data_IF_006352711325
#
_entry.id   IF_006352711325
#
_cell.length_a   1.000
_cell.length_b   1.000
_cell.length_c   1.000
_cell.angle_alpha   90.00
_cell.angle_beta   90.00
_cell.angle_gamma   90.00
#
_symmetry.space_group_name_H-M   'P 1'
#
loop_
_entity.id
_entity.type
_entity.pdbx_description
1 polymer ?
#
# COMPACT_ATOMS: atom_id res chain seq x y z
N UNK A 1 -50.65 -4.06 47.62
CA UNK A 1 -48.82 -3.68 47.94
C UNK A 1 -47.83 -4.61 47.57
N UNK A 2 -47.09 -3.99 46.32
CA UNK A 2 -45.92 -3.74 46.32
C UNK A 2 -44.88 -5.14 46.35
N UNK A 3 -44.38 -6.24 45.67
CA UNK A 3 -43.07 -6.02 45.60
C UNK A 3 -42.53 -6.70 43.83
N UNK A 4 -42.75 -6.34 42.89
CA UNK A 4 -42.22 -6.62 41.33
C UNK A 4 -40.18 -7.17 41.51
N UNK A 5 -39.54 -7.29 41.90
CA UNK A 5 -38.27 -7.39 41.88
C UNK A 5 -37.61 -7.68 40.51
N UNK A 6 -37.15 -6.88 40.03
CA UNK A 6 -36.49 -6.39 38.96
C UNK A 6 -34.78 -6.97 39.05
N UNK A 7 -34.27 -8.10 38.26
CA UNK A 7 -33.36 -8.34 38.47
C UNK A 7 -32.41 -7.44 37.22
N UNK A 8 -31.42 -6.43 37.12
CA UNK A 8 -30.45 -5.81 36.63
C UNK A 8 -29.43 -6.69 36.10
N UNK A 9 -29.79 -7.14 35.44
CA UNK A 9 -28.40 -8.14 34.51
C UNK A 9 -27.49 -6.38 33.94
N UNK A 10 -26.89 -6.00 34.79
CA UNK A 10 -25.58 -5.52 34.49
C UNK A 10 -24.62 -6.36 33.42
N UNK A 11 -24.87 -6.16 32.02
CA UNK A 11 -23.91 -6.24 31.01
C UNK A 11 -22.33 -6.00 31.70
N UNK A 12 -21.44 -6.63 32.10
CA UNK A 12 -20.28 -5.52 32.19
C UNK A 12 -19.53 -6.16 30.47
N UNK A 13 -20.15 -4.90 29.55
CA UNK A 13 -18.89 -5.11 28.45
C UNK A 13 -17.32 -5.05 29.21
N UNK A 14 -17.04 -6.25 28.71
CA UNK A 14 -15.36 -6.35 29.14
C UNK A 14 -14.61 -5.71 27.50
N UNK A 15 -14.69 -4.20 27.82
CA UNK A 15 -13.72 -3.54 26.46
C UNK A 15 -12.61 -4.12 27.07
N UNK A 16 -11.68 -5.20 26.52
CA UNK A 16 -10.10 -5.35 26.30
C UNK A 16 -9.60 -3.86 25.96
N UNK A 17 -8.83 -3.37 26.57
CA UNK A 17 -8.06 -2.01 26.14
C UNK A 17 -7.05 -3.06 25.73
N UNK A 18 -7.41 -2.73 23.93
CA UNK A 18 -6.08 -3.02 23.08
C UNK A 18 -5.45 -1.45 23.82
N UNK A 19 -4.23 -2.48 23.82
CA UNK A 19 -2.76 -0.98 23.59
C UNK A 19 -3.19 -0.30 22.31
N UNK A 20 -3.68 0.54 22.71
CA UNK A 20 -3.56 1.02 20.90
C UNK A 20 -2.18 2.11 20.38
N UNK A 21 -0.86 2.13 21.53
CA UNK A 21 0.00 2.62 21.23
C UNK A 21 1.47 1.36 20.37
N UNK A 22 1.72 1.77 19.71
CA UNK A 22 2.72 0.92 19.50
C UNK A 22 3.68 0.43 20.50
N UNK A 23 4.22 -0.65 20.98
CA UNK A 23 4.48 -1.05 21.86
C UNK A 23 6.04 -1.83 21.72
N UNK A 24 7.09 -1.76 22.13
CA UNK A 24 8.40 -3.21 22.04
C UNK A 24 7.83 -4.09 22.15
N UNK A 25 7.99 -5.08 20.65
CA UNK A 25 7.46 -6.70 21.05
C UNK A 25 8.93 -6.96 21.65
N UNK A 26 8.37 -8.29 22.46
CA UNK A 26 9.65 -9.28 22.85
C UNK A 26 10.61 -10.19 21.84
N UNK A 27 9.80 -10.25 20.61
CA UNK A 27 10.34 -10.96 19.89
C UNK A 27 10.52 -10.29 18.38
N UNK A 28 11.49 -10.90 18.00
CA UNK A 28 12.51 -10.55 16.59
C UNK A 28 11.01 -10.44 15.36
N UNK A 29 11.22 -9.48 14.71
CA UNK A 29 10.43 -9.98 13.21
C UNK A 29 11.11 -11.10 13.03
N UNK A 30 9.82 -11.91 12.63
CA UNK A 30 9.54 -13.10 11.73
C UNK A 30 9.14 -12.76 10.19
N UNK A 31 10.10 -13.36 8.88
CA UNK A 31 8.99 -13.69 7.96
C UNK A 31 8.48 -15.22 8.25
N UNK A 32 7.01 -15.19 8.08
CA UNK A 32 7.10 -16.23 7.46
C UNK A 32 7.60 -17.21 6.38
N UNK A 33 7.79 -18.59 6.74
CA UNK A 33 8.50 -18.97 6.13
C UNK A 33 7.55 -19.85 4.67
N UNK A 34 7.75 -18.64 3.59
CA UNK A 34 6.45 -19.06 2.49
C UNK A 34 7.03 -20.04 1.09
N UNK A 35 8.32 -20.85 1.66
CA UNK A 35 9.36 -21.52 0.62
C UNK A 35 8.11 -23.19 0.25
N UNK A 36 7.53 -23.54 1.78
CA UNK A 36 6.76 -24.53 1.49
C UNK A 36 5.26 -23.81 0.38
N UNK A 37 4.92 -22.71 0.77
CA UNK A 37 3.78 -22.38 0.32
C UNK A 37 4.06 -23.03 -1.52
N UNK A 38 5.04 -22.02 -2.16
CA UNK A 38 5.28 -21.24 -3.16
C UNK A 38 5.90 -22.94 -3.72
N UNK A 39 6.69 -24.05 -3.18
CA UNK A 39 7.10 -25.62 -3.44
C UNK A 39 5.47 -26.04 -3.73
N UNK A 40 4.81 -25.88 -3.00
CA UNK A 40 3.46 -26.75 -3.00
C UNK A 40 2.62 -25.86 -4.68
N UNK A 41 2.34 -24.91 -4.72
CA UNK A 41 1.71 -23.91 -5.61
C UNK A 41 2.63 -24.41 -7.34
N UNK A 42 4.29 -23.93 -7.00
CA UNK A 42 5.18 -24.52 -8.41
C UNK A 42 4.76 -26.21 -8.77
N UNK A 43 4.76 -27.02 -8.65
CA UNK A 43 4.05 -28.26 -8.78
C UNK A 43 2.43 -28.51 -9.36
N UNK A 44 1.91 -27.43 -9.28
CA UNK A 44 0.36 -26.99 -9.87
C UNK A 44 0.35 -26.71 -11.38
N UNK A 45 -0.93 -27.61 -12.32
CA UNK A 45 -0.61 -27.43 -14.10
C UNK A 45 -1.06 -25.85 -14.01
N UNK A 46 -0.59 -25.06 -14.81
CA UNK A 46 -0.19 -23.54 -14.80
C UNK A 46 -1.68 -23.24 -16.18
N UNK A 47 -2.28 -22.69 -15.41
CA UNK A 47 -3.59 -22.30 -16.52
C UNK A 47 -3.08 -20.60 -17.39
N UNK A 48 -2.56 -20.70 -18.79
CA UNK A 48 -2.44 -19.48 -19.33
C UNK A 48 -3.45 -18.49 -20.15
N UNK A 49 -3.18 -17.06 -19.58
CA UNK A 49 -4.41 -16.28 -19.70
C UNK A 49 -4.12 -15.18 -20.34
N UNK A 50 -4.30 -14.62 -21.61
CA UNK A 50 -4.22 -13.17 -22.02
C UNK A 50 -5.23 -12.79 -22.68
N UNK A 51 -5.22 -11.20 -23.19
CA UNK A 51 -6.47 -10.53 -23.58
C UNK A 51 -7.46 -10.17 -22.87
N UNK A 52 -8.56 -9.97 -23.84
CA UNK A 52 -9.79 -9.59 -23.05
C UNK A 52 -10.65 -10.82 -22.41
N UNK A 53 -10.98 -10.07 -21.75
CA UNK A 53 -12.15 -11.10 -20.82
C UNK A 53 -13.45 -10.27 -20.78
N UNK A 54 -14.44 -10.68 -21.52
CA UNK A 54 -15.84 -9.94 -21.81
C UNK A 54 -16.91 -10.58 -21.21
N UNK A 55 -16.41 -11.93 -20.63
CA UNK A 55 -17.79 -12.62 -20.04
C UNK A 55 -17.38 -13.25 -18.95
N UNK A 56 -18.35 -13.53 -18.01
CA UNK A 56 -17.49 -13.78 -16.40
C UNK A 56 -16.84 -15.08 -16.52
N UNK A 57 -15.27 -14.80 -15.96
CA UNK A 57 -14.52 -15.60 -15.90
C UNK A 57 -14.59 -15.97 -14.15
N UNK A 58 -13.52 -17.65 -14.02
CA UNK A 58 -13.28 -17.65 -12.77
C UNK A 58 -11.93 -18.08 -12.98
N UNK A 59 -11.09 -17.34 -12.03
CA UNK A 59 -9.35 -18.11 -12.14
C UNK A 59 -9.54 -18.76 -11.11
N UNK A 60 -8.40 -19.96 -10.56
CA UNK A 60 -8.26 -21.03 -9.70
C UNK A 60 -7.13 -21.81 -9.82
N UNK A 61 -6.21 -22.08 -8.46
CA UNK A 61 -4.97 -22.80 -9.05
C UNK A 61 -4.04 -21.88 -9.35
N UNK A 62 -3.00 -22.34 -10.50
CA UNK A 62 -2.09 -21.40 -11.12
C UNK A 62 -2.50 -20.93 -11.96
N UNK A 63 -2.51 -19.76 -11.96
CA UNK A 63 -2.78 -18.86 -13.55
C UNK A 63 -1.52 -17.92 -14.14
N UNK A 64 -1.03 -17.77 -14.88
CA UNK A 64 -0.17 -17.30 -15.39
C UNK A 64 -0.43 -16.10 -16.80
N UNK A 65 -0.31 -14.88 -16.20
CA UNK A 65 -0.59 -14.21 -17.77
C UNK A 65 0.51 -13.32 -18.60
N UNK A 66 0.20 -13.71 -19.88
CA UNK A 66 0.71 -13.27 -20.69
C UNK A 66 0.16 -12.33 -21.07
N UNK A 67 1.44 -11.11 -20.47
CA UNK A 67 1.09 -9.94 -21.54
C UNK A 67 0.32 -9.13 -20.46
N UNK A 68 -0.97 -8.34 -20.98
CA UNK A 68 -2.34 -7.12 -20.37
C UNK A 68 -3.22 -7.84 -20.03
N UNK A 69 -3.79 -8.55 -19.42
CA UNK A 69 -5.33 -8.68 -19.22
C UNK A 69 -6.30 -7.95 -19.24
N UNK A 70 -7.27 -7.55 -19.29
CA UNK A 70 -8.49 -6.70 -19.90
C UNK A 70 -9.51 -7.14 -19.43
N UNK A 71 -10.48 -6.59 -17.92
CA UNK A 71 -11.79 -7.10 -17.62
C UNK A 71 -12.80 -6.09 -17.73
N UNK A 72 -13.59 -6.18 -18.94
CA UNK A 72 -14.69 -5.31 -19.29
C UNK A 72 -16.01 -5.56 -19.95
N UNK A 73 -16.75 -4.98 -19.91
CA UNK A 73 -17.77 -4.66 -20.76
C UNK A 73 -19.14 -5.58 -20.19
N UNK A 74 -18.78 -5.27 -18.31
CA UNK A 74 -19.96 -5.65 -17.76
C UNK A 74 -19.38 -6.95 -17.19
N UNK A 75 -18.36 -7.36 -18.23
CA UNK A 75 -17.91 -8.87 -17.22
C UNK A 75 -16.99 -8.82 -15.59
N UNK A 76 -17.40 -9.90 -15.28
CA UNK A 76 -16.65 -10.09 -13.63
C UNK A 76 -15.56 -11.22 -13.64
N UNK A 77 -14.55 -10.81 -13.45
CA UNK A 77 -13.34 -11.96 -12.82
C UNK A 77 -13.96 -12.28 -11.61
N UNK A 78 -13.99 -13.58 -11.60
CA UNK A 78 -13.84 -14.24 -10.53
C UNK A 78 -12.35 -14.96 -9.42
N UNK A 79 -11.67 -14.64 -8.74
CA UNK A 79 -10.61 -15.37 -8.30
C UNK A 79 -10.73 -16.01 -7.39
N UNK A 80 -10.45 -17.44 -6.93
CA UNK A 80 -11.21 -18.14 -5.90
C UNK A 80 -10.25 -18.07 -4.66
N UNK A 81 -10.04 -18.53 -3.72
CA UNK A 81 -8.66 -18.18 -2.27
C UNK A 81 -7.94 -19.55 -2.85
N UNK A 82 -6.78 -18.89 -2.43
CA UNK A 82 -5.32 -19.86 -2.41
C UNK A 82 -5.12 -20.26 -4.14
N UNK A 83 -5.48 -18.75 -5.21
CA UNK A 83 -5.14 -18.75 -5.94
C UNK A 83 -3.87 -17.96 -6.37
N UNK A 84 -2.64 -18.74 -6.96
CA UNK A 84 -1.55 -18.32 -7.37
C UNK A 84 -1.36 -17.62 -8.84
N UNK A 85 -1.24 -16.74 -8.70
CA UNK A 85 -0.95 -15.80 -10.07
C UNK A 85 0.12 -15.15 -10.66
N UNK A 86 0.92 -15.48 -11.84
CA UNK A 86 2.55 -15.39 -11.87
C UNK A 86 2.24 -14.48 -13.63
N UNK A 87 3.30 -14.02 -14.02
CA UNK A 87 3.86 -13.23 -15.30
C UNK A 87 4.07 -14.41 -15.94
N UNK A 88 4.03 -14.56 -17.41
CA UNK A 88 5.05 -15.25 -18.26
C UNK A 88 5.63 -13.89 -18.80
N UNK A 89 7.33 -14.78 -18.37
CA UNK A 89 8.50 -13.60 -18.84
C UNK A 89 8.47 -13.25 -20.39
N UNK A 90 8.17 -12.29 -20.49
CA UNK A 90 8.56 -11.52 -21.87
C UNK A 90 9.82 -10.71 -22.00
N UNK A 91 9.59 -9.81 -23.71
CA UNK A 91 11.01 -9.38 -23.52
C UNK A 91 10.88 -7.76 -22.63
N UNK A 92 11.90 -7.02 -22.77
CA UNK A 92 11.95 -5.55 -21.86
C UNK A 92 10.68 -5.01 -23.03
N UNK A 93 9.80 -3.86 -22.14
CA UNK A 93 9.56 -3.15 -22.40
C UNK A 93 7.71 -3.66 -23.25
N UNK A 94 7.64 -5.21 -23.26
CA UNK A 94 6.38 -5.79 -23.86
C UNK A 94 4.82 -5.86 -23.03
N UNK A 95 5.40 -5.49 -21.19
CA UNK A 95 4.45 -5.97 -20.18
C UNK A 95 4.48 -7.12 -19.95
N UNK A 96 4.36 -7.18 -18.53
CA UNK A 96 4.31 -8.57 -18.15
C UNK A 96 3.51 -8.52 -16.69
N UNK A 97 2.15 -9.61 -17.31
CA UNK A 97 1.30 -10.04 -16.06
C UNK A 97 0.63 -8.73 -15.33
N UNK A 98 0.16 -7.69 -16.02
CA UNK A 98 -0.56 -6.96 -16.23
C UNK A 98 -1.91 -7.11 -16.05
N UNK A 99 -2.92 -7.25 -14.79
CA UNK A 99 -4.21 -7.33 -14.88
C UNK A 99 -4.85 -6.11 -14.52
N UNK A 100 -6.10 -5.36 -15.37
CA UNK A 100 -6.50 -4.39 -15.70
C UNK A 100 -7.52 -4.72 -15.41
N UNK A 101 -8.65 -4.15 -14.57
CA UNK A 101 -10.26 -3.95 -14.41
C UNK A 101 -10.71 -2.91 -14.45
N UNK A 102 -11.24 -2.47 -16.04
CA UNK A 102 -11.43 -1.26 -16.80
C UNK A 102 -12.55 -0.67 -15.87
N UNK A 103 -13.45 0.37 -16.31
CA UNK A 103 -14.15 1.46 -15.53
C UNK A 103 -15.58 0.57 -15.78
N UNK A 104 -15.54 -0.52 -16.84
CA UNK A 104 -16.61 -1.53 -17.03
C UNK A 104 -16.60 -2.22 -16.53
N UNK A 105 -15.35 -3.09 -16.59
CA UNK A 105 -15.36 -4.61 -15.56
C UNK A 105 -15.15 -4.48 -14.28
N UNK A 106 -15.40 -5.51 -13.61
CA UNK A 106 -15.26 -5.98 -12.31
C UNK A 106 -14.66 -7.35 -11.94
N UNK A 107 -14.04 -7.04 -10.29
CA UNK A 107 -13.17 -8.06 -9.71
C UNK A 107 -14.23 -9.16 -8.59
N UNK A 108 -14.01 -10.07 -8.05
CA UNK A 108 -13.91 -10.65 -7.15
C UNK A 108 -13.22 -11.35 -6.68
N UNK A 109 -11.75 -10.81 -6.39
CA UNK A 109 -10.98 -11.88 -5.80
C UNK A 109 -11.04 -11.44 -3.99
N UNK A 110 -11.76 -12.40 -3.72
CA UNK A 110 -11.93 -12.62 -2.09
C UNK A 110 -11.39 -14.17 -1.77
N UNK A 111 -9.59 -13.96 -1.05
CA UNK A 111 -9.35 -15.12 -0.56
C UNK A 111 -9.72 -14.91 0.67
N UNK A 112 -8.91 -15.68 1.27
CA UNK A 112 -9.27 -16.12 3.20
C UNK A 112 -8.17 -16.37 3.97
N UNK A 113 -8.21 -15.75 5.22
CA UNK A 113 -6.86 -15.42 6.13
C UNK A 113 -6.06 -16.68 5.65
N UNK A 114 -6.24 -17.99 5.25
CA UNK A 114 -5.57 -19.34 5.18
C UNK A 114 -5.21 -19.44 4.16
N UNK A 115 -6.15 -18.57 2.93
CA UNK A 115 -5.86 -19.17 1.61
C UNK A 115 -5.76 -17.90 0.85
N UNK A 116 -5.01 -16.60 1.01
CA UNK A 116 -5.23 -15.42 0.27
C UNK A 116 -4.72 -15.88 -0.98
N UNK A 117 -5.19 -14.80 -1.44
CA UNK A 117 -4.60 -14.71 -3.52
C UNK A 117 -3.74 -14.00 -3.37
N UNK A 118 -2.57 -14.42 -4.30
CA UNK A 118 -1.12 -14.38 -4.50
C UNK A 118 -0.83 -13.76 -5.48
N UNK A 119 -0.72 -12.55 -6.09
CA UNK A 119 -0.20 -12.25 -7.41
C UNK A 119 1.98 -12.14 -7.17
N UNK A 120 2.34 -12.72 -7.53
CA UNK A 120 3.82 -12.98 -7.50
C UNK A 120 4.56 -13.24 -8.58
N UNK A 121 6.01 -12.84 -8.73
CA UNK A 121 7.33 -13.56 -9.51
C UNK A 121 7.01 -14.78 -9.81
N UNK A 122 7.34 -14.66 -11.31
CA UNK A 122 6.89 -16.04 -12.02
C UNK A 122 8.47 -16.84 -11.58
N UNK A 123 9.09 -16.15 -10.94
CA UNK A 123 10.74 -17.33 -10.78
C UNK A 123 10.65 -17.94 -9.43
N UNK A 124 9.35 -17.75 -8.48
CA UNK A 124 8.83 -18.22 -7.02
C UNK A 124 8.07 -19.70 -8.03
N UNK A 125 7.70 -19.54 -8.90
CA UNK A 125 6.89 -20.99 -9.31
C UNK A 125 7.43 -20.45 -10.41
N UNK A 126 8.57 -21.04 -10.70
CA UNK A 126 9.12 -22.07 -12.45
C UNK A 126 9.49 -23.61 -11.93
N UNK A 127 9.38 -23.93 -10.46
CA UNK A 127 9.79 -25.21 -10.11
C UNK A 127 11.48 -25.25 -10.39
N UNK A 128 11.91 -24.08 -9.81
CA UNK A 128 13.31 -24.27 -9.75
C UNK A 128 13.97 -23.03 -8.78
N UNK A 129 14.48 -24.14 -7.54
CA UNK A 129 14.43 -23.22 -6.20
C UNK A 129 15.70 -22.45 -6.12
N UNK A 130 16.68 -22.33 -7.25
CA UNK A 130 17.58 -21.76 -7.43
C UNK A 130 17.38 -20.30 -7.81
N UNK A 131 16.35 -20.02 -8.68
CA UNK A 131 16.30 -18.81 -8.91
C UNK A 131 15.39 -17.56 -7.90
N UNK A 132 15.68 -16.22 -8.07
CA UNK A 132 15.79 -15.37 -7.10
C UNK A 132 14.82 -14.48 -7.80
N UNK A 133 13.24 -14.19 -7.43
CA UNK A 133 12.25 -13.29 -7.03
C UNK A 133 13.28 -11.67 -7.27
N UNK A 134 12.83 -10.80 -8.01
CA UNK A 134 13.53 -9.32 -8.00
C UNK A 134 12.21 -8.40 -8.08
N UNK A 135 11.97 -7.59 -8.03
CA UNK A 135 11.15 -6.48 -8.45
C UNK A 135 11.08 -6.10 -9.61
N UNK A 136 9.27 -6.38 -9.66
CA UNK A 136 8.95 -5.93 -11.44
C UNK A 136 8.89 -7.51 -11.89
N UNK A 137 9.30 -8.32 -11.47
CA UNK A 137 8.75 -9.85 -11.77
C UNK A 137 7.30 -9.85 -12.11
N UNK A 138 6.56 -9.09 -11.81
CA UNK A 138 4.76 -9.16 -11.93
C UNK A 138 4.74 -7.68 -12.36
N UNK A 139 3.89 -7.53 -13.21
CA UNK A 139 3.45 -6.53 -13.69
C UNK A 139 2.77 -5.69 -12.77
N UNK A 140 1.86 -5.41 -12.22
CA UNK A 140 0.74 -5.21 -11.38
C UNK A 140 -0.63 -5.20 -11.35
N UNK A 141 -1.55 -4.88 -10.52
CA UNK A 141 -3.24 -5.24 -10.87
C UNK A 141 -3.21 -3.52 -10.75
N UNK A 142 -4.16 -3.04 -11.69
CA UNK A 142 -5.02 -1.71 -11.84
C UNK A 142 -6.53 -1.78 -12.08
N UNK A 143 -6.94 -1.09 -11.13
CA UNK A 143 -8.20 -1.12 -10.66
C UNK A 143 -8.86 0.54 -10.98
N UNK A 144 -9.71 0.77 -12.20
CA UNK A 144 -9.88 1.71 -13.01
C UNK A 144 -11.65 2.23 -12.56
N UNK A 145 -11.67 2.95 -12.55
CA UNK A 145 -13.41 3.41 -11.44
C UNK A 145 -13.77 4.45 -12.62
N UNK A 146 -15.37 4.92 -12.30
CA UNK A 146 -16.00 6.17 -12.86
C UNK A 146 -16.30 7.22 -11.97
N UNK A 147 -15.49 7.13 -10.53
CA UNK A 147 -15.29 8.30 -9.31
C UNK A 147 -14.78 9.28 -9.87
N UNK A 148 -15.20 10.53 -9.21
CA UNK A 148 -14.60 11.76 -9.28
C UNK A 148 -12.98 12.32 -9.11
N UNK A 149 -12.38 12.89 -10.17
CA UNK A 149 -10.93 13.07 -9.99
C UNK A 149 -10.53 14.15 -10.72
N UNK A 150 -9.61 15.00 -10.62
CA UNK A 150 -9.46 16.14 -10.71
C UNK A 150 -8.53 16.62 -11.97
N UNK A 151 -8.16 15.21 -12.92
CA UNK A 151 -7.84 15.77 -14.27
C UNK A 151 -8.85 15.17 -15.27
N UNK A 152 -9.07 15.40 -16.64
CA UNK A 152 -9.94 14.59 -17.57
C UNK A 152 -10.10 13.41 -17.72
N UNK A 153 -11.38 13.26 -17.57
CA UNK A 153 -12.28 11.32 -17.76
C UNK A 153 -11.42 10.38 -18.92
N UNK A 154 -10.85 11.43 -20.01
CA UNK A 154 -10.21 10.89 -20.77
C UNK A 154 -8.23 10.57 -20.37
N UNK A 155 -7.92 11.27 -19.09
CA UNK A 155 -7.15 10.49 -19.45
C UNK A 155 -6.56 8.98 -18.65
N UNK A 156 -5.41 9.04 -19.17
CA UNK A 156 -4.76 7.26 -19.03
C UNK A 156 -4.39 6.89 -17.86
N UNK A 157 -4.58 5.96 -16.90
CA UNK A 157 -3.71 5.71 -16.19
C UNK A 157 -2.19 5.37 -16.86
N UNK A 158 -0.86 6.00 -16.26
CA UNK A 158 0.11 5.95 -16.33
C UNK A 158 0.64 4.12 -16.68
N UNK A 159 2.11 4.02 -17.39
CA UNK A 159 2.50 3.44 -17.91
C UNK A 159 1.76 2.45 -19.42
N UNK A 160 0.21 3.21 -19.01
CA UNK A 160 -0.89 2.14 -20.59
C UNK A 160 -1.63 2.99 -21.10
N UNK A 161 -1.57 2.85 -22.62
CA UNK A 161 -1.99 3.47 -23.57
C UNK A 161 -3.00 3.18 -24.15
N UNK A 162 -4.46 4.10 -24.14
CA UNK A 162 -6.09 3.10 -24.96
C UNK A 162 -6.96 3.85 -24.19
N UNK A 163 -8.51 3.84 -24.70
CA UNK A 163 -9.31 4.14 -24.40
C UNK A 163 -9.79 3.28 -23.59
N UNK A 164 -9.26 1.76 -22.97
CA UNK A 164 -10.09 0.81 -21.90
C UNK A 164 -9.01 0.99 -20.43
N UNK A 165 -7.80 1.58 -20.59
CA UNK A 165 -7.07 2.59 -19.78
C UNK A 165 -7.39 4.41 -19.11
N UNK A 166 -8.99 4.48 -19.63
CA UNK A 166 -8.85 5.72 -19.30
C UNK A 166 -9.49 5.85 -17.90
N UNK A 167 -9.34 6.51 -16.59
CA UNK A 167 -10.09 6.26 -15.34
C UNK A 167 -11.02 7.79 -15.38
N UNK A 168 -11.65 7.82 -14.34
CA UNK A 168 -11.99 8.85 -13.90
C UNK A 168 -13.76 9.20 -14.48
N UNK A 169 -14.82 10.20 -13.48
CA UNK A 169 -16.11 10.43 -14.03
C UNK A 169 -17.01 11.42 -13.13
N UNK A 170 -18.07 10.85 -12.49
CA UNK A 170 -18.73 11.33 -11.94
C UNK A 170 -19.37 10.80 -10.78
N UNK A 171 -19.19 9.18 -10.85
CA UNK A 171 -19.79 8.85 -10.19
C UNK A 171 -19.41 7.98 -8.46
N UNK A 172 -19.20 8.76 -7.87
CA UNK A 172 -18.71 8.61 -6.16
C UNK A 172 -18.76 7.12 -5.83
N UNK A 173 -19.82 6.63 -6.16
CA UNK A 173 -20.38 5.39 -5.79
C UNK A 173 -20.11 3.89 -7.08
N UNK A 174 -19.17 4.33 -7.85
CA UNK A 174 -18.62 3.48 -8.60
C UNK A 174 -17.86 1.90 -7.82
N UNK A 175 -18.68 0.99 -8.45
CA UNK A 175 -18.31 -0.64 -7.95
C UNK A 175 -17.11 -1.20 -8.97
N UNK A 176 -16.06 -1.31 -8.83
CA UNK A 176 -15.49 -2.29 -9.48
C UNK A 176 -15.01 -3.76 -8.78
N UNK A 177 -15.92 -4.00 -7.43
CA UNK A 177 -15.88 -4.84 -6.86
C UNK A 177 -15.02 -5.17 -5.56
N UNK A 178 -14.73 -6.69 -5.17
CA UNK A 178 -13.68 -6.93 -4.03
C UNK A 178 -12.59 -7.24 -4.26
N UNK A 179 -11.49 -6.88 -3.72
CA UNK A 179 -10.28 -7.04 -3.27
C UNK A 179 -10.15 -7.63 -1.95
N UNK A 180 -10.47 -8.89 -0.98
CA UNK A 180 -9.99 -8.85 -0.08
C UNK A 180 -9.33 -10.28 0.30
N UNK A 181 -7.77 -10.31 1.50
CA UNK A 181 -6.91 -11.09 1.54
C UNK A 181 -6.36 -11.47 0.43
N UNK A 182 -5.60 -10.24 -0.04
CA UNK A 182 -4.71 -10.16 -1.23
C UNK A 182 -3.21 -10.36 -0.75
N UNK A 183 -2.36 -10.85 -1.31
CA UNK A 183 -0.87 -10.77 -1.86
C UNK A 183 -0.31 -10.15 -3.26
N UNK A 184 0.41 -8.83 -3.03
CA UNK A 184 0.94 -8.79 -4.50
C UNK A 184 2.21 -8.35 -4.33
N UNK A 185 2.95 -9.41 -4.82
CA UNK A 185 4.45 -9.26 -4.64
C UNK A 185 5.17 -9.28 -5.49
N UNK A 186 6.67 -8.40 -5.39
CA UNK A 186 7.63 -8.01 -6.63
C UNK A 186 6.79 -7.86 -8.05
N UNK A 187 5.91 -6.86 -7.67
CA UNK A 187 4.90 -6.14 -8.56
C UNK A 187 5.54 -4.55 -9.29
N UNK A 188 5.00 -3.85 -10.15
CA UNK A 188 5.22 -2.72 -10.39
C UNK A 188 6.57 -2.76 -11.23
N UNK A 189 6.21 -2.34 -12.97
CA UNK A 189 7.25 -2.71 -13.73
C UNK A 189 6.96 -1.33 -14.90
N UNK A 190 8.48 -0.76 -14.78
CA UNK A 190 9.06 -0.09 -15.77
C UNK A 190 8.97 -0.28 -17.53
N UNK A 191 8.25 0.12 -18.55
CA UNK A 191 8.18 -0.59 -19.09
C UNK A 191 9.64 0.13 -20.29
N UNK A 192 10.29 1.30 -19.77
CA UNK A 192 11.33 1.66 -20.60
C UNK A 192 12.76 0.93 -19.44
N UNK A 193 12.40 0.55 -18.69
CA UNK A 193 14.03 0.56 -17.65
C UNK A 193 14.14 1.34 -16.28
N UNK A 194 14.03 0.82 -15.07
CA UNK A 194 13.62 1.25 -14.17
C UNK A 194 13.81 3.15 -13.42
N UNK A 195 12.86 3.40 -13.06
CA UNK A 195 13.22 4.88 -13.13
C UNK A 195 12.93 6.11 -13.98
N UNK A 196 12.51 5.49 -15.38
CA UNK A 196 11.89 5.97 -16.65
C UNK A 196 10.96 7.02 -16.60
N UNK A 197 9.98 6.46 -15.32
CA UNK A 197 8.60 7.53 -15.78
C UNK A 197 7.87 7.08 -16.30
N UNK A 198 7.90 5.87 -16.64
CA UNK A 198 6.64 5.19 -17.81
C UNK A 198 6.24 3.84 -17.39
N UNK A 199 5.96 3.94 -16.10
CA UNK A 199 5.54 2.54 -15.38
C UNK A 199 4.54 2.41 -14.60
N UNK A 200 4.02 0.93 -14.35
CA UNK A 200 2.85 0.73 -13.44
C UNK A 200 3.46 0.09 -12.32
N UNK A 201 2.36 0.46 -11.45
CA UNK A 201 2.40 0.30 -9.58
C UNK A 201 2.35 -1.16 -9.57
N UNK A 202 2.44 -1.67 -7.84
CA UNK A 202 1.85 -2.94 -7.80
C UNK A 202 0.34 -2.37 -7.63
N UNK A 203 -0.22 -1.93 -7.16
CA UNK A 203 -2.04 -1.62 -7.16
C UNK A 203 -2.28 -0.12 -7.42
N UNK A 204 -2.76 -0.03 -8.34
CA UNK A 204 -2.89 1.65 -9.50
C UNK A 204 -4.55 1.33 -9.05
N UNK A 205 -5.24 2.55 -8.36
CA UNK A 205 -6.57 2.93 -8.34
C UNK A 205 -7.14 4.38 -9.10
N UNK A 206 -7.26 4.12 -10.36
CA UNK A 206 -7.46 5.28 -11.07
C UNK A 206 -8.93 5.60 -10.71
N UNK A 207 -9.49 6.65 -9.83
CA UNK A 207 -10.41 6.83 -10.06
C UNK A 207 -11.90 5.77 -9.06
N UNK A 208 -11.07 5.24 -8.68
CA UNK A 208 -12.11 4.15 -7.79
C UNK A 208 -12.90 4.47 -7.16
N UNK A 209 -14.65 4.09 -7.00
CA UNK A 209 -15.51 4.69 -6.46
C UNK A 209 -15.28 4.40 -4.74
N UNK A 210 -16.33 4.85 -4.29
CA UNK A 210 -17.02 4.06 -2.67
C UNK A 210 -17.28 2.57 -2.44
N UNK A 211 -18.19 2.33 -3.87
CA UNK A 211 -18.73 0.97 -4.14
C UNK A 211 -17.97 0.31 -3.85
N UNK A 212 -16.25 0.35 -4.06
CA UNK A 212 -15.78 -0.80 -3.95
C UNK A 212 -15.15 -1.51 -2.55
N UNK A 213 -15.19 -2.69 -2.34
CA UNK A 213 -14.56 -2.86 -1.04
C UNK A 213 -12.32 -3.47 -1.53
N UNK A 214 -11.91 -2.45 -0.80
CA UNK A 214 -10.71 -2.99 -0.47
C UNK A 214 -9.84 -3.40 0.80
N UNK A 215 -10.11 -4.55 1.45
CA UNK A 215 -9.63 -5.49 2.38
C UNK A 215 -9.01 -5.90 2.70
N UNK A 216 -7.63 -5.96 3.66
CA UNK A 216 -6.55 -7.15 4.04
C UNK A 216 -5.47 -7.35 2.51
N UNK A 217 -5.03 -6.32 2.28
CA UNK A 217 -4.30 -6.01 1.51
C UNK A 217 -2.75 -6.00 1.60
N UNK A 218 -1.94 -7.27 1.41
CA UNK A 218 -0.19 -6.73 1.52
C UNK A 218 0.26 -6.41 0.45
N UNK A 219 1.02 -5.68 0.20
CA UNK A 219 2.19 -5.59 -1.33
C UNK A 219 3.29 -5.82 -0.99
N UNK A 220 4.25 -6.10 -0.98
CA UNK A 220 6.21 -6.70 -1.10
C UNK A 220 7.15 -6.33 -1.51
N UNK A 221 8.11 -5.57 -1.43
CA UNK A 221 9.14 -5.81 -2.87
C UNK A 221 8.54 -5.40 -4.24
N UNK A 222 8.27 -4.44 -4.24
CA UNK A 222 7.87 -3.40 -5.83
C UNK A 222 8.67 -2.79 -6.61
N UNK A 223 9.01 -2.93 -7.23
CA UNK A 223 9.64 -1.84 -8.51
C UNK A 223 9.77 -0.38 -8.12
N UNK A 224 7.90 -0.40 -7.69
CA UNK A 224 7.27 0.73 -7.89
C UNK A 224 6.60 1.07 -6.59
N UNK A 225 5.83 2.12 -6.55
CA UNK A 225 4.72 2.40 -5.46
C UNK A 225 4.05 0.95 -5.33
N UNK A 226 3.79 0.73 -3.70
CA UNK A 226 2.39 -0.30 -3.18
C UNK A 226 0.90 0.23 -3.49
N UNK A 227 0.91 0.93 -3.47
CA UNK A 227 -0.51 1.38 -3.40
C UNK A 227 -0.43 2.72 -4.32
N UNK A 228 -0.70 3.16 -5.21
CA UNK A 228 -0.90 4.45 -5.99
C UNK A 228 -2.71 5.07 -6.03
N UNK A 229 -3.20 5.75 -5.37
CA UNK A 229 -4.52 6.40 -5.85
C UNK A 229 -4.48 7.59 -6.83
N UNK A 230 -4.65 7.11 -7.94
CA UNK A 230 -5.01 8.24 -9.12
C UNK A 230 -6.59 9.05 -8.97
N UNK A 231 -6.97 9.40 -8.04
CA UNK A 231 -8.40 10.40 -7.85
C UNK A 231 -9.46 9.38 -7.29
N UNK A 232 -10.40 9.40 -7.08
CA UNK A 232 -11.37 8.94 -6.62
C UNK A 232 -12.04 8.70 -5.12
N UNK A 233 -12.82 7.68 -4.92
CA UNK A 233 -13.42 8.19 -3.12
C UNK A 233 -13.71 6.74 -2.79
N UNK A 234 -12.63 5.96 -3.29
CA UNK A 234 -12.81 4.24 -2.41
C UNK A 234 -12.41 4.35 -1.19
N UNK A 235 -12.45 3.94 0.19
CA UNK A 235 -12.21 3.76 1.33
C UNK A 235 -11.70 2.30 1.12
N UNK A 236 -10.37 2.35 1.75
CA UNK A 236 -9.58 1.23 2.24
C UNK A 236 -9.37 0.24 3.89
N UNK A 237 -9.17 -0.31 3.98
CA UNK A 237 -9.00 -0.90 5.40
C UNK A 237 -7.83 -2.16 5.40
N UNK A 238 -6.84 -2.26 6.52
CA UNK A 238 -6.09 -2.93 6.39
C UNK A 238 -4.92 -3.24 5.27
N UNK A 239 -4.51 -2.16 4.87
CA UNK A 239 -3.12 -1.93 4.13
C UNK A 239 -1.63 -2.39 4.71
N UNK A 240 -0.85 -3.03 4.05
CA UNK A 240 0.47 -3.56 4.48
C UNK A 240 1.52 -3.57 3.19
N UNK A 241 1.97 -2.30 3.06
CA UNK A 241 3.33 -2.34 2.28
C UNK A 241 4.59 -2.27 3.08
N UNK A 242 5.53 -3.43 2.05
CA UNK A 242 6.88 -3.65 2.61
C UNK A 242 7.45 -3.46 1.57
N UNK A 243 8.95 -2.79 1.64
CA UNK A 243 10.09 -2.99 0.83
C UNK A 243 9.88 -2.35 -0.67
N UNK A 244 8.83 -1.59 -0.83
CA UNK A 244 9.09 -0.98 -2.12
C UNK A 244 9.78 0.03 -2.01
N UNK A 245 10.19 -0.36 -3.75
CA UNK A 245 11.52 0.44 -4.16
C UNK A 245 10.74 2.36 -4.05
N UNK A 246 10.15 1.99 -4.42
CA UNK A 246 9.57 3.76 -4.56
C UNK A 246 8.20 3.84 -3.29
N UNK A 247 7.47 4.80 -3.27
CA UNK A 247 6.20 5.21 -2.35
C UNK A 247 5.79 3.72 -1.59
N UNK A 248 5.41 3.81 -0.45
CA UNK A 248 4.66 2.96 0.25
C UNK A 248 3.06 2.87 0.08
N UNK A 249 2.73 4.36 0.19
CA UNK A 249 1.37 5.20 -0.75
C UNK A 249 1.58 6.41 -1.17
N UNK A 250 0.68 6.36 -2.36
CA UNK A 250 1.24 7.27 -3.33
C UNK A 250 -0.53 8.17 -3.60
N UNK A 251 -0.82 9.05 -3.74
CA UNK A 251 -2.30 10.09 -3.75
C UNK A 251 -1.50 11.54 -4.61
N UNK A 252 -2.64 11.10 -5.68
CA UNK A 252 -2.81 12.57 -6.48
C UNK A 252 -4.17 12.47 -7.18
N UNK A 253 -4.09 13.39 -8.02
CA UNK A 253 -5.48 13.37 -9.53
C UNK A 253 -6.68 13.14 -8.11
N UNK A 254 -6.84 13.73 -7.05
CA UNK A 254 -8.20 14.17 -6.29
C UNK A 254 -8.60 13.20 -5.71
N UNK A 255 -7.75 12.49 -5.07
CA UNK A 255 -8.30 11.49 -4.10
C UNK A 255 -8.90 11.92 -2.73
N UNK A 256 -9.61 11.34 -2.48
CA UNK A 256 -10.61 11.95 -0.98
C UNK A 256 -11.23 10.50 -0.43
N UNK A 257 -11.28 9.43 -0.06
CA UNK A 257 -11.22 8.28 0.01
C UNK A 257 -10.27 8.57 1.77
N UNK A 258 -10.61 7.39 2.27
CA UNK A 258 -10.67 7.27 3.79
C UNK A 258 -9.99 6.03 3.68
N UNK A 259 -8.60 6.00 4.34
CA UNK A 259 -7.78 4.66 4.89
C UNK A 259 -8.04 3.99 6.47
N UNK A 260 -8.24 3.34 6.50
CA UNK A 260 -8.27 2.66 8.55
C UNK A 260 -7.12 1.85 8.27
N UNK A 261 -6.30 1.88 9.20
CA UNK A 261 -5.48 0.66 9.28
C UNK A 261 -4.37 0.63 8.01
N UNK A 262 -3.42 1.63 8.46
CA UNK A 262 -2.28 0.94 7.12
C UNK A 262 -0.68 1.08 7.18
N UNK A 263 -0.23 -0.17 7.14
CA UNK A 263 1.10 -0.15 7.42
C UNK A 263 2.39 0.28 6.50
N UNK A 264 3.09 0.97 6.67
CA UNK A 264 4.27 0.87 5.68
C UNK A 264 5.48 0.25 6.48
N UNK A 265 6.32 -0.70 5.66
CA UNK A 265 7.72 -0.93 6.31
C UNK A 265 8.81 -0.71 4.62
N UNK A 266 9.68 -0.24 5.84
CA UNK A 266 10.85 0.18 4.98
C UNK A 266 11.88 -1.51 5.13
N UNK A 267 12.83 -1.42 3.98
CA UNK A 267 13.86 -2.41 4.15
C UNK A 267 14.75 -1.63 3.98
N UNK A 268 16.23 -2.03 4.58
CA UNK A 268 17.86 -1.40 4.08
C UNK A 268 18.34 -1.76 3.08
N UNK A 269 17.88 -3.20 2.42
CA UNK A 269 18.42 -3.48 1.31
C UNK A 269 18.05 -3.53 0.33
N UNK A 270 16.72 -2.52 0.21
CA UNK A 270 15.98 -1.95 -1.13
C UNK A 270 16.89 -1.14 -2.01
N UNK A 271 16.72 -1.68 -3.14
CA UNK A 271 17.70 -0.57 -4.06
C UNK A 271 17.08 0.87 -3.85
N UNK A 272 15.72 1.15 -3.74
CA UNK A 272 14.93 2.74 -3.65
C UNK A 272 15.31 3.18 -4.90
N UNK A 273 14.12 3.84 -5.45
CA UNK A 273 14.07 4.22 -6.28
C UNK A 273 15.06 5.93 -6.63
N UNK A 274 15.50 6.28 -7.33
CA UNK A 274 16.16 7.65 -7.29
C UNK A 274 15.70 8.37 -8.74
N UNK A 275 15.41 9.86 -8.33
CA UNK A 275 15.02 11.04 -9.17
C UNK A 275 15.95 12.11 -8.94
N UNK A 276 16.62 12.65 -10.17
CA UNK A 276 17.58 13.64 -9.82
C UNK A 276 19.04 13.02 -9.46
N UNK A 277 19.03 12.02 -8.94
CA UNK A 277 20.55 11.21 -8.11
C UNK A 277 20.04 11.51 -7.00
N UNK A 278 19.02 11.50 -6.44
CA UNK A 278 18.42 11.62 -5.12
C UNK A 278 17.81 10.48 -4.52
N UNK A 279 17.28 10.02 -3.73
CA UNK A 279 15.81 8.93 -3.30
C UNK A 279 14.96 9.69 -3.24
N UNK A 280 13.58 9.29 -3.99
CA UNK A 280 12.46 9.91 -4.51
C UNK A 280 11.40 8.66 -3.40
N UNK A 281 11.99 7.91 -2.49
CA UNK A 281 10.79 7.43 -2.00
C UNK A 281 10.66 7.48 -0.64
N UNK A 282 9.32 7.38 -0.45
CA UNK A 282 8.16 8.06 0.91
C UNK A 282 7.64 6.81 1.19
N UNK A 283 7.22 6.92 2.64
CA UNK A 283 6.19 6.46 3.26
C UNK A 283 4.41 6.87 2.75
N UNK A 284 4.76 8.06 2.50
CA UNK A 284 3.58 8.57 1.66
C UNK A 284 4.02 9.59 1.27
N UNK A 285 3.92 9.33 -0.47
CA UNK A 285 4.00 10.67 -1.54
C UNK A 285 2.63 11.01 -1.46
N UNK A 286 1.99 12.60 -1.75
CA UNK A 286 1.14 13.11 -1.64
C UNK A 286 1.02 14.55 -3.13
N UNK A 287 0.26 14.46 -3.67
CA UNK A 287 0.60 15.29 -4.91
C UNK A 287 -1.39 15.86 -4.87
N UNK A 288 -1.57 17.32 -5.34
CA UNK A 288 -2.81 17.48 -5.96
C UNK A 288 -3.11 16.70 -7.26
N UNK A 289 -1.76 17.39 -7.79
CA UNK A 289 -1.88 16.79 -9.34
C UNK A 289 -0.17 17.19 -9.99
N UNK A 290 0.04 16.99 -10.98
CA UNK A 290 1.32 16.95 -11.80
C UNK A 290 2.21 18.59 -11.28
N UNK A 291 0.78 19.61 -11.65
CA UNK A 291 1.64 20.73 -11.61
C UNK A 291 1.22 21.97 -10.07
N UNK A 292 0.45 21.27 -9.18
CA UNK A 292 -0.43 21.77 -7.95
C UNK A 292 -0.75 22.53 -8.64
N UNK A 293 -1.96 22.93 -9.23
CA UNK A 293 -2.83 23.60 -9.84
C UNK A 293 -4.17 23.61 -9.14
N UNK A 294 -4.70 24.44 -8.29
CA UNK A 294 -5.89 24.19 -7.68
C UNK A 294 -7.03 24.17 -8.23
N UNK A 295 -8.04 23.17 -7.54
CA UNK A 295 -9.37 22.74 -8.01
C UNK A 295 -10.11 22.59 -7.26
N UNK A 296 -11.63 22.51 -7.77
CA UNK A 296 -12.66 22.45 -6.64
C UNK A 296 -12.08 21.08 -5.95
N UNK A 297 -11.98 19.79 -6.48
CA UNK A 297 -11.49 18.53 -5.82
C UNK A 297 -9.90 19.29 -6.05
N UNK A 298 -9.50 18.58 -4.31
CA UNK A 298 -7.87 18.46 -4.29
C UNK A 298 -7.95 16.83 -3.75
N UNK A 299 -6.80 16.35 -3.62
CA UNK A 299 -6.65 15.13 -3.09
C UNK A 299 -5.98 15.84 -1.94
N UNK A 300 -7.33 14.96 -0.65
CA UNK A 300 -7.35 14.99 0.25
C UNK A 300 -7.72 14.14 1.02
N UNK A 301 -6.79 12.65 1.06
CA UNK A 301 -7.12 11.35 1.68
C UNK A 301 -7.44 11.60 3.63
N UNK A 302 -8.07 10.75 3.86
CA UNK A 302 -8.11 10.87 5.73
C UNK A 302 -7.57 9.75 5.83
N UNK A 303 -6.54 9.42 6.49
CA UNK A 303 -5.84 8.31 7.37
C UNK A 303 -5.74 8.19 8.58
N UNK A 304 -6.51 6.64 9.22
CA UNK A 304 -6.82 6.72 10.27
C UNK A 304 -5.97 5.31 11.20
N UNK A 305 -5.24 5.46 12.39
CA UNK A 305 -4.47 4.34 12.62
C UNK A 305 -3.46 4.19 11.65
N UNK A 306 -2.27 4.99 11.76
CA UNK A 306 -1.42 4.55 10.35
C UNK A 306 -0.04 4.38 10.92
N UNK A 307 0.78 3.51 10.48
CA UNK A 307 2.20 3.19 10.97
C UNK A 307 3.34 3.38 9.91
N UNK A 308 4.40 4.09 10.34
CA UNK A 308 5.21 3.79 9.25
C UNK A 308 6.53 3.86 9.50
N UNK A 309 7.12 2.49 9.02
CA UNK A 309 8.67 2.39 10.00
C UNK A 309 9.32 2.44 8.88
N UNK A 310 10.56 3.36 8.99
CA UNK A 310 11.83 2.96 7.96
C UNK A 310 13.01 2.31 8.66
N UNK A 311 13.95 2.96 8.29
CA UNK A 311 15.41 2.46 8.43
C UNK A 311 15.87 3.01 9.35
N UNK A 312 16.91 1.95 10.82
CA UNK A 312 17.86 2.54 11.40
C UNK A 312 18.93 3.76 11.04
N UNK A 313 19.03 4.24 10.03
CA UNK A 313 19.88 5.22 9.76
C UNK A 313 19.08 6.10 8.67
N UNK A 314 20.14 7.33 8.74
CA UNK A 314 20.34 8.71 7.81
C UNK A 314 20.98 7.93 6.64
N UNK A 315 21.87 7.42 7.17
CA UNK A 315 23.34 7.51 6.08
C UNK A 315 22.85 6.33 5.09
N UNK A 316 22.91 6.97 3.66
CA UNK A 316 23.25 5.73 2.47
C UNK A 316 24.39 5.14 2.63
N UNK A 317 23.90 3.44 2.29
CA UNK A 317 24.90 2.35 1.88
C UNK A 317 25.72 3.10 1.36
N UNK A 318 26.45 2.44 1.54
CA UNK A 318 28.40 3.03 0.86
C UNK A 318 28.19 2.09 -0.84
N UNK A 319 27.25 1.26 -0.78
CA UNK A 319 27.30 -0.01 -1.59
C UNK A 319 26.45 1.07 -2.94
N UNK A 320 27.07 0.63 -4.23
CA UNK A 320 26.90 1.33 -5.37
C UNK A 320 25.56 0.32 -5.45
N UNK A 321 24.17 0.81 -5.88
CA UNK A 321 23.38 0.37 -6.33
C UNK A 321 22.07 0.11 -5.06
N UNK A 322 22.37 1.01 -3.97
CA UNK A 322 21.34 1.18 -3.14
C UNK A 322 21.45 2.08 -3.07
N UNK A 323 20.15 2.64 -3.50
CA UNK A 323 20.16 4.47 -3.25
C UNK A 323 19.93 4.97 -1.87
N UNK A 324 19.89 6.61 -2.34
CA UNK A 324 20.01 7.28 -0.54
C UNK A 324 19.15 6.54 0.03
N UNK A 325 19.41 6.63 1.46
CA UNK A 325 18.10 6.51 2.74
C UNK A 325 16.85 6.81 2.09
N UNK A 326 15.63 6.27 2.07
CA UNK A 326 14.23 6.87 2.02
C UNK A 326 14.46 8.75 2.13
N UNK A 327 13.47 8.82 1.65
CA UNK A 327 13.77 10.58 1.85
C UNK A 327 12.80 11.14 2.99
N UNK A 328 11.53 10.87 3.06
CA UNK A 328 10.97 10.96 4.10
C UNK A 328 10.25 9.91 4.59
N UNK A 329 9.09 10.07 5.66
CA UNK A 329 7.94 9.26 5.75
C UNK A 329 7.02 9.87 5.54
N UNK A 330 6.70 11.16 5.44
CA UNK A 330 5.61 11.96 4.67
C UNK A 330 5.97 13.34 3.97
N UNK A 331 5.38 13.28 2.76
CA UNK A 331 5.94 14.35 1.69
C UNK A 331 4.26 15.01 0.97
N UNK A 332 3.56 15.85 1.82
CA UNK A 332 2.92 16.26 0.92
C UNK A 332 3.58 17.96 0.34
N UNK A 333 2.94 17.70 -1.05
CA UNK A 333 3.69 18.95 -2.39
C UNK A 333 1.93 19.09 -2.98
N UNK A 334 2.78 20.07 -3.58
CA UNK A 334 1.70 20.45 -4.76
C UNK A 334 0.37 21.04 -4.74
N UNK A 335 -0.26 21.29 -3.32
CA UNK A 335 -1.38 21.90 -2.84
C UNK A 335 -2.02 20.53 -2.21
N UNK A 336 -1.47 19.66 -1.91
CA UNK A 336 -1.99 18.19 -1.55
C UNK A 336 -2.59 18.89 -0.60
N UNK A 337 -3.34 17.83 0.67
CA UNK A 337 -4.14 17.97 1.93
C UNK A 337 -4.16 16.52 2.48
N UNK A 338 -3.50 16.29 3.21
CA UNK A 338 -3.88 14.94 4.68
C UNK A 338 -4.23 15.55 5.84
N UNK A 339 -5.11 14.20 6.17
CA UNK A 339 -6.32 14.27 7.30
C UNK A 339 -5.71 13.70 8.24
N UNK A 340 -4.44 13.31 9.07
CA UNK A 340 -4.14 12.29 10.05
C UNK A 340 -4.58 12.30 11.52
N UNK A 341 -5.45 10.85 11.62
CA UNK A 341 -6.06 10.71 12.91
C UNK A 341 -5.11 9.38 13.47
N UNK A 342 -4.51 9.36 14.89
CA UNK A 342 -3.67 8.43 15.59
C UNK A 342 -2.58 7.68 13.95
N UNK A 343 -1.53 8.59 14.48
CA UNK A 343 -0.55 8.06 13.58
C UNK A 343 1.43 8.45 13.93
N UNK A 344 2.26 6.97 13.47
CA UNK A 344 3.33 6.82 14.03
C UNK A 344 4.42 6.83 12.81
N UNK A 345 4.88 7.68 13.02
CA UNK A 345 5.95 7.75 11.78
C UNK A 345 7.41 7.61 12.38
N UNK A 346 8.65 7.09 11.86
CA UNK A 346 9.74 6.64 12.71
C UNK A 346 10.42 6.71 11.44
N UNK A 347 11.99 6.68 11.65
CA UNK A 347 12.93 5.98 10.80
C UNK A 347 13.35 7.01 9.50
N UNK A 348 13.00 7.49 9.05
CA UNK A 348 13.27 8.40 7.87
C UNK A 348 14.05 9.85 8.22
N UNK A 349 14.91 10.35 7.50
CA UNK A 349 15.81 11.37 7.45
C UNK A 349 14.81 12.36 7.81
N UNK A 350 13.57 12.76 7.43
CA UNK A 350 12.63 14.21 7.31
C UNK A 350 11.33 13.06 7.49
N UNK A 351 11.01 13.40 9.43
CA UNK A 351 9.37 12.63 9.79
C UNK A 351 8.41 13.10 8.39
N UNK A 352 8.06 14.50 8.69
CA UNK A 352 6.88 15.06 7.88
C UNK A 352 7.21 16.38 7.12
N UNK A 353 7.61 16.00 5.54
CA UNK A 353 8.03 17.25 5.13
C UNK A 353 6.54 17.78 4.14
N UNK A 354 5.83 19.36 4.78
CA UNK A 354 5.35 20.39 3.78
C UNK A 354 5.37 20.99 2.93
N UNK A 355 5.23 20.63 1.90
CA UNK A 355 6.22 21.56 0.73
C UNK A 355 5.15 22.52 -0.36
N UNK A 356 5.33 23.60 -0.83
CA UNK A 356 4.44 24.09 -1.78
C UNK A 356 3.06 25.26 -1.18
N UNK A 357 2.77 26.00 -2.40
CA UNK A 357 1.84 26.98 -1.95
C UNK A 357 0.58 25.92 -2.03
N UNK A 358 -0.42 25.76 -0.94
CA UNK A 358 -1.51 25.58 -0.75
C UNK A 358 -1.52 23.84 0.05
N UNK A 359 -0.29 23.34 0.12
CA UNK A 359 -0.14 21.94 0.79
C UNK A 359 -0.59 22.56 2.07
N UNK A 360 -0.88 21.20 2.90
CA UNK A 360 -1.23 21.44 4.54
C UNK A 360 -1.16 19.82 4.79
N UNK A 361 -0.88 19.66 6.14
CA UNK A 361 -1.24 18.37 7.35
C UNK A 361 -2.52 19.02 8.00
N UNK A 362 -3.40 18.75 7.15
CA UNK A 362 -5.01 19.42 7.98
C UNK A 362 -5.38 20.16 9.32
N UNK A 363 -5.87 20.96 9.25
CA UNK A 363 -6.47 21.34 10.76
C UNK A 363 -6.98 19.93 11.46
N UNK A 364 -8.18 19.62 10.17
CA UNK A 364 -9.10 18.35 10.57
C UNK A 364 -8.35 17.07 11.32
N UNK A 365 -6.94 17.59 11.16
CA UNK A 365 -6.01 16.31 11.64
C UNK A 365 -6.27 16.14 13.46
N UNK A 366 -5.88 14.88 13.70
CA UNK A 366 -5.94 14.59 15.63
C UNK A 366 -4.63 15.05 15.80
N UNK A 367 -4.03 16.19 15.77
CA UNK A 367 -2.67 16.40 16.26
C UNK A 367 -2.25 15.42 17.48
N UNK A 368 -2.89 15.58 18.62
CA UNK A 368 -2.18 15.07 19.67
C UNK A 368 -1.82 13.86 19.43
N UNK A 369 -2.37 12.81 18.83
CA UNK A 369 -2.14 11.79 18.13
C UNK A 369 -1.15 11.48 17.29
N UNK A 370 -0.56 12.51 17.12
CA UNK A 370 0.71 11.70 15.51
C UNK A 370 1.61 11.60 16.54
N UNK A 371 2.39 11.22 16.50
CA UNK A 371 4.18 10.83 16.54
C UNK A 371 4.94 10.75 15.34
N UNK A 372 5.53 11.85 15.76
CA UNK A 372 6.79 11.57 14.66
C UNK A 372 8.39 11.74 14.61
N UNK A 373 9.15 10.94 14.33
CA UNK A 373 10.78 10.74 14.27
C UNK A 373 11.48 10.96 12.97
N UNK A 374 11.90 12.02 13.68
CA UNK A 374 12.92 12.43 11.92
C UNK A 374 14.24 12.39 12.17
N UNK A 375 15.60 11.68 11.72
CA UNK A 375 16.89 12.07 12.04
C UNK A 375 17.42 13.53 12.22
N UNK A 376 17.03 13.85 10.61
CA UNK A 376 17.26 15.66 10.42
C UNK A 376 16.68 16.57 10.93
N UNK A 377 15.26 16.15 9.78
CA UNK A 377 14.23 17.13 10.54
C UNK A 377 12.79 16.69 10.83
N UNK A 378 12.61 16.25 11.64
CA UNK A 378 11.24 16.08 12.86
C UNK A 378 9.85 16.30 11.77
N UNK A 379 9.65 17.66 12.01
CA UNK A 379 8.32 18.17 10.95
C UNK A 379 8.90 19.50 10.15
N UNK A 380 8.09 19.89 9.09
CA UNK A 380 8.49 20.83 8.25
C UNK A 380 6.71 21.26 7.70
N UNK A 381 6.86 22.72 7.44
CA UNK A 381 5.97 23.33 6.76
C UNK A 381 4.80 23.24 7.26
N UNK A 382 3.55 23.94 6.54
CA UNK A 382 2.07 24.38 6.93
C UNK A 382 0.96 23.28 7.48
N UNK A 383 1.09 23.41 8.84
CA UNK A 383 -0.11 22.51 9.59
C UNK A 383 0.86 21.61 11.06
N UNK A 384 2.28 21.19 10.37
CA UNK A 384 2.71 20.59 11.11
C UNK A 384 3.16 21.16 13.00
N UNK A 385 2.87 22.37 13.07
CA UNK A 385 3.06 22.91 14.07
C UNK A 385 2.06 23.01 15.32
N UNK A 386 0.97 21.93 15.01
CA UNK A 386 -0.45 21.49 15.35
C UNK A 386 0.05 20.37 16.50
N UNK A 387 1.42 19.41 16.05
CA UNK A 387 1.71 18.21 16.69
C UNK A 387 2.58 19.01 17.86
N UNK A 388 1.91 18.47 19.23
CA UNK A 388 2.66 18.46 20.21
C UNK A 388 4.31 18.15 20.35
N UNK A 389 5.14 19.08 20.61
CA UNK A 389 6.32 19.15 20.67
C UNK A 389 6.57 17.57 22.04
N UNK A 390 6.37 16.75 22.43
CA UNK A 390 6.25 15.27 23.37
C UNK A 390 6.32 14.59 22.53
N UNK A 391 5.56 14.67 21.26
CA UNK A 391 4.86 13.72 20.15
C UNK A 391 6.16 13.99 19.20
N UNK A 392 6.86 15.03 19.07
CA UNK A 392 8.56 14.92 18.33
C UNK A 392 10.06 14.64 18.85
N UNK A 393 10.09 13.23 17.90
CA UNK A 393 11.85 12.98 18.44
C UNK A 393 12.52 13.34 17.00
N UNK A 394 13.98 13.01 17.43
CA UNK A 394 14.99 12.97 16.22
C UNK A 394 16.73 12.09 17.16
N UNK A 395 16.17 11.83 17.88
CA UNK A 395 17.46 10.76 18.37
C UNK A 395 17.95 9.09 18.09
N UNK A 396 18.76 8.41 18.14
CA UNK A 396 18.85 7.04 17.96
C UNK A 396 17.75 6.42 18.57
N UNK A 397 16.91 6.55 19.68
CA UNK A 397 15.64 5.84 19.76
C UNK A 397 14.54 6.98 20.12
N UNK A 398 13.71 6.27 19.83
CA UNK A 398 12.09 6.76 19.97
C UNK A 398 11.34 6.83 21.71
N UNK A 399 12.38 7.25 22.48
CA UNK A 399 11.85 7.12 23.62
C UNK A 399 10.79 7.65 24.26
N UNK A 400 10.73 9.03 23.92
CA UNK A 400 9.28 9.96 23.76
C UNK A 400 7.93 9.10 23.26
N UNK A 401 8.50 8.00 22.73
CA UNK A 401 6.46 7.14 22.37
C UNK A 401 7.24 6.15 23.30
N UNK A 402 8.06 5.54 23.83
CA UNK A 402 8.42 4.30 24.91
C UNK A 402 8.51 3.19 23.74
N UNK A 403 9.59 3.49 22.80
CA UNK A 403 10.16 2.25 21.22
C UNK A 403 11.62 2.71 21.30
N UNK A 404 12.39 1.29 22.46
CA UNK A 404 14.03 1.41 22.55
C UNK A 404 14.09 1.32 21.29
N UNK A 405 13.56 0.50 20.37
CA UNK A 405 14.10 0.04 19.03
C UNK A 405 13.20 0.32 17.68
N UNK A 406 12.75 1.99 17.23
CA UNK A 406 11.18 1.75 16.21
C UNK A 406 11.92 2.19 15.02
N UNK A 407 12.86 1.21 14.97
CA UNK A 407 13.17 0.85 12.87
C UNK A 407 13.57 -0.44 12.49
N UNK A 408 12.92 -0.21 11.19
CA UNK A 408 13.44 -1.37 10.83
C UNK A 408 14.70 -2.37 10.96
N UNK A 409 15.09 -3.25 11.66
CA UNK A 409 16.37 -3.85 11.75
C UNK A 409 16.15 -5.47 11.60
N UNK A 410 17.01 -5.98 11.09
CA UNK A 410 16.75 -7.21 10.97
C UNK A 410 16.57 -8.72 13.03
N UNK A 411 16.65 -7.43 13.63
CA UNK A 411 16.03 -8.05 15.32
C UNK A 411 15.24 -7.09 15.64
N UNK A 412 14.55 -6.55 14.45
CA UNK A 412 13.86 -5.65 15.29
C UNK A 412 12.38 -6.55 16.11
N UNK A 413 12.10 -5.16 17.28
CA UNK A 413 11.22 -5.12 18.00
C UNK A 413 10.02 -4.80 18.09
N UNK A 414 9.02 -4.28 17.17
CA UNK A 414 7.79 -3.49 17.29
C UNK A 414 7.12 -4.20 16.69
N UNK A 415 5.77 -4.85 17.46
CA UNK A 415 4.28 -4.53 17.14
C UNK A 415 3.71 -3.41 16.82
N UNK A 416 3.18 -3.58 14.83
CA UNK A 416 2.41 -2.64 14.92
C UNK A 416 1.49 -2.59 15.12
N UNK A 417 0.29 -1.64 15.18
CA UNK A 417 -0.86 -1.63 15.64
C UNK A 417 -1.98 -2.24 15.53
N UNK A 418 -2.08 -3.21 16.45
CA UNK A 418 -3.02 -4.79 16.13
C UNK A 418 -4.66 -3.70 15.42
N UNK A 419 -4.47 -2.96 14.71
CA UNK A 419 -5.97 -2.07 14.55
C UNK A 419 -6.53 -3.12 12.87
N UNK A 420 -5.70 -3.86 12.80
CA UNK A 420 -6.55 -5.11 11.76
C UNK A 420 -6.40 -6.62 11.19
N UNK A 421 -6.21 -7.38 12.45
CA UNK A 421 -5.62 -8.33 12.62
C UNK A 421 -4.14 -8.42 11.77
N UNK A 422 -3.43 -7.62 11.75
CA UNK A 422 -1.81 -7.94 11.18
C UNK A 422 -1.37 -9.17 11.49
N UNK A 423 -1.17 -9.74 12.46
CA UNK A 423 -1.33 -10.79 13.10
C UNK A 423 -1.44 -11.77 12.40
N UNK A 424 -2.47 -12.04 11.66
CA UNK A 424 -3.40 -13.05 11.20
C UNK A 424 -2.02 -13.38 10.24
N UNK A 425 -2.61 -14.65 9.50
CA UNK A 425 -1.32 -15.54 8.50
C UNK A 425 -1.76 -15.40 7.10
N UNK A 426 -2.60 -14.79 7.16
CA UNK A 426 -2.54 -13.83 5.57
C UNK A 426 -1.35 -12.49 5.39
N UNK A 427 -0.87 -12.02 6.30
CA UNK A 427 0.41 -11.85 5.80
C UNK A 427 1.41 -12.41 6.03
N UNK A 428 2.62 -11.90 5.33
CA UNK A 428 3.92 -12.59 5.18
C UNK A 428 4.33 -12.81 6.09
N UNK A 429 3.94 -11.30 7.20
CA UNK A 429 4.57 -11.42 8.25
C UNK A 429 4.34 -12.29 9.66
N UNK A 430 4.93 -12.52 10.57
CA UNK A 430 4.80 -12.75 11.98
C UNK A 430 5.02 -11.49 12.96
N UNK A 431 3.67 -10.73 12.79
CA UNK A 431 3.65 -9.58 14.03
C UNK A 431 3.43 -10.53 15.51
N UNK A 432 3.54 -11.59 15.42
CA UNK A 432 3.08 -12.05 17.42
C UNK A 432 4.04 -11.86 18.25
N UNK A 433 3.12 -11.12 18.95
CA UNK A 433 4.11 -10.89 20.47
C UNK A 433 4.18 -12.17 21.02
N UNK A 434 5.44 -12.82 21.41
CA UNK A 434 4.90 -13.72 22.24
C UNK A 434 5.05 -13.31 23.83
N UNK A 435 4.14 -13.32 24.30
CA UNK A 435 3.87 -12.30 25.82
C UNK A 435 5.06 -13.36 26.84
#
# INVERSE_FOLDING_TARGET
MKKLTLIAAAALSLTACQHDSLADSSSPFGMQSASAEYITASALPVTTVSGAITSNTTWSGVVEIDGIVTVKNGATLTIQPGTFIKAKPNAIGEGSGILVITKTGHINATGTESQPIVFTSYRLLDGNEDTTAVPGDFGGVVLLGDAPTNVPTTTTIEGLTGVDYQFGGSNASHNAGTMKYVRIEFAGYDFVGANSGNEVNALSLGGVGNGTTLDHIQVSYGQDDSFEFFGGTVNATNLVSFAAEDDNFDFDNGYTGTITCALALADANSSHTISGGVSDTNGIELDNNATGTATTLLTHPVINNLTIVGTSTNVVSPISGVGSAYENGIHIRRNGRLTLNDAVITGYPTGIRVEGSGSELSSASTYGSIKVHGFTTVVTGTGTAGIPAANLSSGTSADAFGMSSPFFSISWNVSPRNCGNFQGIWTKYDFSIVE
#
